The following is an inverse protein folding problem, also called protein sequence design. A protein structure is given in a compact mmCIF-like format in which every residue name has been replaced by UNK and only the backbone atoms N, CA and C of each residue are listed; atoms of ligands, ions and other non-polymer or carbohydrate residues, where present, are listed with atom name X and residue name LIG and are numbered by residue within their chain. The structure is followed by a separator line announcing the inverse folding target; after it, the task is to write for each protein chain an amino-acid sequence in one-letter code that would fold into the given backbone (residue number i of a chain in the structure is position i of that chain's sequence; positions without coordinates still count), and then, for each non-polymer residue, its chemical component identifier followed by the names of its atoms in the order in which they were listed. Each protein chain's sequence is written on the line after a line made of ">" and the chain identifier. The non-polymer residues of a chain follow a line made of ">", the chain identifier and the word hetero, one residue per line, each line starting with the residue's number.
data_IF_759382959754
#
_entry.id   IF_759382959754
#
_cell.length_a   1.000
_cell.length_b   1.000
_cell.length_c   1.000
_cell.angle_alpha   90.00
_cell.angle_beta   90.00
_cell.angle_gamma   90.00
#
_symmetry.space_group_name_H-M   'P 1'
#
loop_
_entity.id
_entity.type
_entity.pdbx_description
1 polymer ?
#
# COMPACT_ATOMS: atom_id res chain seq x y z
N UNK A 1 -6.89 -6.63 12.45
CA UNK A 1 -6.43 -5.93 11.58
C UNK A 1 -6.46 -5.96 10.04
N UNK A 2 -5.65 -7.23 9.62
CA UNK A 2 -6.50 -7.12 8.01
C UNK A 2 -7.65 -7.68 7.76
N UNK A 3 -8.77 -8.36 8.27
CA UNK A 3 -9.70 -8.77 8.46
C UNK A 3 -10.96 -7.15 7.57
N UNK A 4 -10.62 -6.34 8.82
CA UNK A 4 -11.29 -4.81 8.69
C UNK A 4 -10.84 -4.36 7.46
N UNK A 5 -8.99 -4.25 7.56
CA UNK A 5 -9.17 -3.44 6.02
C UNK A 5 -9.44 -4.19 4.71
N UNK A 6 -9.11 -5.61 4.54
CA UNK A 6 -9.94 -6.76 3.64
C UNK A 6 -11.34 -6.24 3.16
N UNK A 7 -12.60 -6.02 4.30
CA UNK A 7 -13.78 -5.81 4.48
C UNK A 7 -13.84 -3.95 3.72
N UNK A 8 -13.38 -3.05 4.40
CA UNK A 8 -12.94 -1.82 3.68
C UNK A 8 -12.37 -1.77 2.48
N UNK A 9 -11.56 -2.28 1.84
CA UNK A 9 -10.96 -2.43 0.93
C UNK A 9 -12.05 -3.37 0.00
N UNK A 10 -12.84 -3.83 0.43
CA UNK A 10 -14.08 -3.87 -0.63
C UNK A 10 -15.05 -3.64 -0.95
N UNK A 11 -15.84 -2.97 0.00
CA UNK A 11 -16.83 -2.11 0.20
C UNK A 11 -16.39 -0.52 -0.32
N UNK A 12 -15.26 -0.19 -0.20
CA UNK A 12 -14.60 0.99 -1.16
C UNK A 12 -13.55 1.36 -1.83
N UNK A 13 -13.87 0.09 -2.85
CA UNK A 13 -12.52 -0.23 -3.75
C UNK A 13 -12.00 1.03 -4.49
N UNK A 14 -12.62 2.30 -4.67
CA UNK A 14 -12.53 3.54 -5.25
C UNK A 14 -10.97 4.48 -4.09
N UNK A 15 -11.79 4.23 -2.43
CA UNK A 15 -10.36 4.63 -1.59
C UNK A 15 -9.23 4.10 -1.48
N UNK A 16 -10.20 2.52 -1.75
CA UNK A 16 -8.42 2.12 -1.70
C UNK A 16 -7.60 1.90 -2.81
N UNK A 17 -8.20 2.18 -4.27
CA UNK A 17 -7.42 3.11 -4.96
C UNK A 17 -6.62 4.23 -4.62
N UNK A 18 -7.22 5.00 -4.86
CA UNK A 18 -6.94 6.38 -4.38
C UNK A 18 -5.73 6.47 -3.24
N UNK A 19 -6.00 5.78 -2.16
CA UNK A 19 -4.72 5.11 -1.16
C UNK A 19 -3.46 4.20 -1.98
N UNK A 20 -3.61 3.89 -2.45
CA UNK A 20 -2.63 2.49 -3.21
C UNK A 20 -1.33 3.54 -4.10
N UNK A 21 -2.88 4.48 -5.08
CA UNK A 21 -1.94 5.63 -5.59
C UNK A 21 -1.14 6.70 -4.94
N UNK A 22 -1.50 7.19 -3.94
CA UNK A 22 -1.07 7.86 -3.18
C UNK A 22 0.18 7.31 -2.43
N UNK A 23 -0.15 6.35 -2.14
CA UNK A 23 1.30 5.65 -1.67
C UNK A 23 2.36 5.41 -2.56
N UNK A 24 2.40 5.10 -3.73
CA UNK A 24 2.95 4.79 -5.11
C UNK A 24 3.74 6.35 -5.42
N UNK A 25 2.87 7.58 -5.44
CA UNK A 25 3.19 9.00 -5.70
C UNK A 25 4.22 9.18 -4.58
N UNK A 26 3.95 8.80 -3.56
CA UNK A 26 4.68 9.31 -2.46
C UNK A 26 5.89 8.50 -1.78
N UNK A 27 6.31 7.35 -2.25
CA UNK A 27 7.29 6.45 -2.45
C UNK A 27 8.25 6.86 -4.06
N UNK A 28 7.56 7.15 -5.01
CA UNK A 28 8.44 8.01 -5.92
C UNK A 28 9.15 9.22 -5.57
N UNK A 29 8.66 10.02 -4.64
CA UNK A 29 8.75 11.32 -4.40
C UNK A 29 9.83 11.10 -3.11
N UNK A 30 9.92 10.09 -2.31
CA UNK A 30 11.54 9.42 -1.56
C UNK A 30 12.37 9.38 -2.40
N UNK A 31 12.24 8.29 -3.22
CA UNK A 31 13.18 8.12 -4.10
C UNK A 31 14.03 9.28 -5.03
N UNK A 32 12.90 9.92 -5.17
CA UNK A 32 13.62 11.54 -6.38
C UNK A 32 14.32 12.18 -5.21
N UNK A 33 14.34 12.44 -3.99
CA UNK A 33 14.31 12.97 -2.87
C UNK A 33 16.16 12.19 -2.52
N UNK A 34 15.52 11.46 -2.47
CA UNK A 34 17.41 10.39 -2.16
C UNK A 34 18.30 10.17 -3.15
N UNK A 35 17.53 10.11 -4.08
CA UNK A 35 18.49 9.84 -5.69
C UNK A 35 19.17 11.87 -5.75
N UNK A 36 18.17 12.39 -6.05
CA UNK A 36 18.55 13.91 -6.29
C UNK A 36 19.45 14.66 -5.32
N UNK A 37 19.25 14.75 -3.94
CA UNK A 37 19.72 15.79 -3.08
C UNK A 37 21.30 14.82 -2.72
N UNK A 38 20.82 13.64 -2.42
CA UNK A 38 22.16 13.07 -1.82
C UNK A 38 21.79 12.80 -0.65
N UNK A 39 20.66 13.03 0.00
CA UNK A 39 20.18 12.90 1.27
C UNK A 39 19.69 11.70 1.68
N UNK A 40 20.78 10.70 2.54
CA UNK A 40 20.37 9.08 2.38
C UNK A 40 19.31 9.38 3.87
N UNK A 41 19.18 10.34 4.62
CA UNK A 41 18.30 10.42 5.86
C UNK A 41 16.44 10.21 5.42
N UNK A 42 16.52 10.10 3.94
CA UNK A 42 15.27 9.55 3.19
C UNK A 42 15.20 8.04 3.00
N UNK A 43 16.39 7.63 3.15
CA UNK A 43 16.31 6.28 3.03
C UNK A 43 15.48 5.03 3.67
N UNK A 44 15.66 5.19 5.03
CA UNK A 44 14.87 4.83 5.97
C UNK A 44 13.08 4.88 6.10
N UNK A 45 12.66 5.90 5.06
CA UNK A 45 11.31 6.56 4.64
C UNK A 45 10.88 4.97 3.73
N UNK A 46 11.54 4.92 2.74
CA UNK A 46 11.16 3.98 1.72
C UNK A 46 10.57 2.73 2.25
N UNK A 47 11.12 2.27 3.32
CA UNK A 47 10.39 1.23 4.39
C UNK A 47 8.80 1.00 4.41
N UNK A 48 8.25 2.61 4.63
CA UNK A 48 7.25 2.84 4.76
C UNK A 48 6.41 2.50 3.57
N UNK A 49 6.47 2.97 2.71
CA UNK A 49 5.82 2.15 1.17
C UNK A 49 5.87 1.02 1.08
N UNK A 50 6.93 0.56 1.39
CA UNK A 50 7.15 -1.50 1.49
C UNK A 50 6.51 -2.09 1.87
N UNK A 51 6.47 -1.66 3.70
CA UNK A 51 5.22 -2.49 4.71
C UNK A 51 4.04 -2.20 3.99
N UNK A 52 3.81 -0.84 3.49
CA UNK A 52 2.46 -0.75 3.07
C UNK A 52 1.86 -2.10 2.04
N UNK A 53 2.77 -2.10 1.39
CA UNK A 53 2.01 -2.60 -0.23
C UNK A 53 2.31 -4.54 0.64
N UNK A 54 2.89 -4.71 1.45
CA UNK A 54 2.58 -5.91 1.82
C UNK A 54 1.48 -5.91 2.69
N UNK A 55 1.35 -5.25 2.96
CA UNK A 55 -0.09 -5.24 4.01
C UNK A 55 -1.09 -4.94 3.00
N UNK A 56 -1.13 -4.54 1.65
CA UNK A 56 -2.10 -4.69 1.00
C UNK A 56 -1.81 -5.57 -0.46
N UNK A 57 -0.97 -6.32 -0.20
CA UNK A 57 -0.64 -7.71 -1.27
C UNK A 57 -1.72 -9.07 -0.47
N UNK A 58 -1.16 -8.96 1.42
CA UNK A 58 -2.02 -9.68 2.02
C UNK A 58 -3.67 -9.54 2.62
N UNK A 59 -4.02 -8.07 2.44
CA UNK A 59 -5.31 -8.23 2.66
C UNK A 59 -6.25 -8.53 1.02
N UNK A 60 -5.50 -8.41 -0.32
CA UNK A 60 -5.94 -9.17 -1.42
C UNK A 60 -6.10 -10.10 -1.62
N UNK A 61 -4.76 -11.36 -0.62
CA UNK A 61 -5.15 -12.58 -0.65
C UNK A 61 -6.30 -12.97 -0.12
N UNK A 62 -6.12 -12.24 1.37
CA UNK A 62 -7.23 -12.11 2.02
C UNK A 62 -9.01 -12.16 1.15
N UNK A 63 -8.98 -11.18 0.62
CA UNK A 63 -9.99 -11.32 -0.25
C UNK A 63 -10.57 -12.43 -0.63
N UNK A 64 -9.53 -12.77 -1.93
CA UNK A 64 -9.50 -14.05 -3.02
C UNK A 64 -9.88 -14.65 -2.12
N UNK A 65 -9.62 -15.10 -1.35
CA UNK A 65 -9.54 -16.67 -0.12
C UNK A 65 -10.51 -16.66 0.38
N UNK A 66 -11.32 -15.21 0.50
CA UNK A 66 -12.62 -15.49 1.63
C UNK A 66 -13.67 -15.06 1.15
N UNK A 67 -13.57 -13.91 0.53
CA UNK A 67 -14.57 -12.69 -0.07
C UNK A 67 -14.88 -13.14 -1.52
N UNK A 68 -14.12 -13.83 -2.47
CA UNK A 68 -14.53 -14.40 -3.66
C UNK A 68 -14.74 -15.94 -3.66
N UNK A 69 -14.76 -16.91 -2.76
CA UNK A 69 -15.29 -18.04 -2.87
C UNK A 69 -16.74 -18.62 -2.30
N UNK A 70 -17.68 -17.33 -2.45
CA UNK A 70 -18.88 -17.18 -1.97
C UNK A 70 -19.42 -16.41 -2.84
N UNK A 71 -19.48 -17.26 -4.31
CA UNK A 71 -19.98 -16.72 -5.51
C UNK A 71 -19.95 -18.02 -6.35
#
# INVERSE_FOLDING_TARGET
>A
MFRSYAVFSFNHPWLHRSFITATFIFAIFCVYMTLGQDKYLFFPLLFVPLLLTVLFGKAADYRTKYLHGNK
#
